data_IF_500592933983
#
_entry.id   IF_500592933983
#
_cell.length_a   1.000
_cell.length_b   1.000
_cell.length_c   1.000
_cell.angle_alpha   90.00
_cell.angle_beta   90.00
_cell.angle_gamma   90.00
#
_symmetry.space_group_name_H-M   'P 1'
#
loop_
_entity.id
_entity.type
_entity.pdbx_description
1 polymer ?
#
# COMPACT_ATOMS: atom_id res chain seq x y z
N UNK A 1 3.74 -2.51 -9.43
CA UNK A 1 2.92 -1.60 -9.77
C UNK A 1 4.27 -0.07 -10.42
N UNK A 2 3.13 0.33 -10.96
CA UNK A 2 4.71 1.60 -11.59
C UNK A 2 4.12 2.86 -10.78
N UNK A 3 5.09 3.48 -10.77
CA UNK A 3 4.69 5.18 -10.03
C UNK A 3 3.49 5.52 -10.54
N UNK A 4 2.57 5.73 -11.36
CA UNK A 4 1.81 6.10 -11.90
C UNK A 4 0.63 5.52 -10.85
N UNK A 5 0.61 4.18 -11.00
CA UNK A 5 -0.71 3.64 -10.28
C UNK A 5 -0.34 3.27 -9.08
N UNK A 6 0.77 3.91 -7.95
CA UNK A 6 1.00 3.88 -6.78
C UNK A 6 0.61 5.24 -6.68
N UNK A 7 0.86 6.17 -7.21
CA UNK A 7 0.51 7.60 -6.93
C UNK A 7 -1.32 7.51 -7.07
N UNK A 8 -1.56 6.90 -8.04
CA UNK A 8 -3.39 6.48 -7.74
C UNK A 8 -3.87 5.89 -6.62
N UNK A 9 -3.44 5.04 -6.32
CA UNK A 9 -3.94 4.09 -5.12
C UNK A 9 -2.99 5.04 -3.85
N UNK A 10 -2.09 5.60 -3.36
CA UNK A 10 -2.34 6.62 -2.47
C UNK A 10 -3.22 7.48 -2.34
N UNK A 11 -3.51 8.65 -3.57
CA UNK A 11 -4.70 9.29 -3.91
C UNK A 11 -5.92 8.70 -3.45
N UNK A 12 -5.67 7.93 -4.11
CA UNK A 12 -7.34 6.69 -3.36
C UNK A 12 -7.78 6.87 -2.13
N UNK A 13 -6.57 6.16 -1.51
CA UNK A 13 -6.40 5.74 -0.03
C UNK A 13 -6.66 7.16 0.85
N UNK A 14 -6.09 8.59 0.79
CA UNK A 14 -6.05 9.97 1.56
C UNK A 14 -7.33 10.24 1.30
N UNK A 15 -8.16 10.31 -0.20
CA UNK A 15 -9.42 10.84 -0.34
C UNK A 15 -10.56 9.82 0.74
N UNK A 16 -9.99 8.62 0.46
CA UNK A 16 -11.65 8.06 1.11
C UNK A 16 -11.35 7.55 2.71
N UNK A 17 -10.06 8.04 2.76
CA UNK A 17 -9.76 7.64 4.48
C UNK A 17 -8.98 8.62 5.24
N UNK A 18 -9.76 9.59 6.18
CA UNK A 18 -8.85 10.58 6.82
C UNK A 18 -8.15 10.51 7.60
N UNK A 19 -8.22 8.96 8.37
CA UNK A 19 -7.46 8.04 9.47
C UNK A 19 -6.08 8.38 9.09
N UNK A 20 -5.64 8.34 7.67
CA UNK A 20 -4.67 8.11 7.51
C UNK A 20 -3.78 9.53 7.56
N UNK A 21 -2.36 9.75 7.71
CA UNK A 21 -1.82 10.70 7.50
C UNK A 21 -0.72 10.97 6.63
N UNK A 22 -0.12 11.41 6.40
CA UNK A 22 0.93 11.38 5.39
C UNK A 22 2.02 10.85 6.00
N UNK A 23 2.57 11.15 7.19
CA UNK A 23 4.05 10.38 7.46
C UNK A 23 3.34 8.87 7.55
N UNK A 24 2.35 8.28 8.29
CA UNK A 24 2.02 6.87 7.98
C UNK A 24 2.07 6.27 6.60
N UNK A 25 2.11 6.69 5.67
CA UNK A 25 2.29 6.30 4.52
C UNK A 25 3.64 6.34 3.30
N UNK A 26 4.38 5.19 3.05
CA UNK A 26 6.05 5.79 2.12
C UNK A 26 5.59 4.69 0.83
N UNK A 27 6.02 5.89 0.22
CA UNK A 27 6.16 4.78 -1.32
C UNK A 27 7.74 4.75 -1.54
N UNK A 28 7.63 3.27 -1.48
CA UNK A 28 9.12 3.00 -2.01
C UNK A 28 9.60 2.33 -3.21
N UNK A 29 11.14 3.13 -4.07
CA UNK A 29 10.66 2.70 -5.44
C UNK A 29 11.18 1.21 -5.49
N UNK A 30 11.63 0.74 -6.74
CA UNK A 30 12.33 -0.44 -6.83
C UNK A 30 13.33 -0.88 -6.25
N UNK A 31 13.95 -1.92 -5.70
CA UNK A 31 15.07 -2.20 -5.13
C UNK A 31 15.68 -3.83 -4.98
N UNK A 32 16.58 -3.58 -6.33
CA UNK A 32 17.35 -4.88 -6.47
C UNK A 32 16.64 -6.13 -6.87
N UNK A 33 16.29 -7.58 -6.73
CA UNK A 33 16.42 -8.34 -7.52
C UNK A 33 15.17 -9.07 -7.12
N UNK A 34 14.24 -9.04 -6.27
CA UNK A 34 13.79 -9.45 -5.13
C UNK A 34 12.51 -9.22 -5.61
N UNK A 35 11.25 -10.43 -5.80
CA UNK A 35 9.80 -9.89 -6.39
C UNK A 35 9.28 -8.95 -5.76
N UNK A 36 9.39 -8.91 -4.47
CA UNK A 36 8.58 -7.40 -3.70
C UNK A 36 9.00 -6.13 -4.13
N UNK A 37 10.68 -6.45 -4.51
CA UNK A 37 11.34 -5.04 -4.56
C UNK A 37 12.05 -4.94 -5.80
N UNK A 38 11.24 -5.57 -7.18
CA UNK A 38 11.20 -4.68 -8.62
C UNK A 38 9.85 -3.86 -8.37
N UNK A 39 8.95 -3.84 -8.48
CA UNK A 39 7.87 -2.95 -8.00
C UNK A 39 7.73 -2.07 -7.38
N UNK A 40 7.33 -0.68 -7.39
CA UNK A 40 7.14 0.32 -6.22
C UNK A 40 5.98 -0.76 -5.37
N UNK A 41 6.27 -0.05 -4.13
CA UNK A 41 5.16 -0.50 -3.13
C UNK A 41 5.22 0.65 -2.07
N UNK A 42 4.06 0.21 -1.85
CA UNK A 42 3.11 1.56 -0.85
C UNK A 42 3.45 0.48 0.90
N UNK A 43 3.87 1.44 1.62
CA UNK A 43 4.09 1.29 3.12
C UNK A 43 3.13 1.54 3.75
N UNK A 44 2.27 1.32 4.38
CA UNK A 44 0.81 1.66 5.52
C UNK A 44 1.23 1.02 6.63
N UNK A 45 1.43 2.69 7.71
CA UNK A 45 0.85 2.14 8.84
C UNK A 45 -0.11 2.18 9.57
N UNK A 46 -0.14 0.70 10.04
CA UNK A 46 -1.97 0.87 10.32
C UNK A 46 -1.90 0.08 12.03
N UNK A 47 -1.19 0.16 12.30
CA UNK A 47 -0.79 0.05 14.03
C UNK A 47 -2.21 -0.98 14.53
N UNK A 48 -2.35 -2.33 13.46
CA UNK A 48 -2.82 -3.30 14.33
C UNK A 48 -4.46 -2.65 14.20
N UNK A 49 -5.10 -1.59 13.30
CA UNK A 49 -6.34 -1.50 13.39
C UNK A 49 -6.83 -2.08 12.07
N UNK A 50 -8.07 -3.18 12.71
CA UNK A 50 -8.63 -3.69 11.75
C UNK A 50 -8.92 -2.96 10.40
N UNK A 51 -10.00 -1.92 10.90
CA UNK A 51 -10.63 -1.62 9.76
C UNK A 51 -9.86 -0.72 8.64
N UNK A 52 -8.28 -0.11 8.83
CA UNK A 52 -7.98 0.32 8.00
C UNK A 52 -7.15 -0.56 7.20
N UNK A 53 -6.95 -2.13 8.07
CA UNK A 53 -6.26 -3.00 7.34
C UNK A 53 -7.46 -2.98 6.09
N UNK A 54 -8.58 -3.69 6.91
CA UNK A 54 -9.53 -4.19 5.77
C UNK A 54 -9.91 -2.80 4.22
N UNK A 55 -9.93 -1.43 5.38
CA UNK A 55 -9.90 -0.16 3.93
C UNK A 55 -8.71 -0.62 2.89
N UNK A 56 -7.36 -1.19 3.41
CA UNK A 56 -6.78 -0.92 2.40
C UNK A 56 -6.83 -2.43 1.44
N UNK A 57 -6.98 -3.36 2.33
CA UNK A 57 -6.96 -4.70 1.45
C UNK A 57 -8.36 -4.62 -0.02
N UNK A 58 -9.17 -3.30 0.29
CA UNK A 58 -10.06 -3.13 -0.50
C UNK A 58 -9.57 -2.70 -1.54
N UNK A 59 -9.18 -1.71 -1.33
CA UNK A 59 -8.53 -0.38 -2.09
C UNK A 59 -7.78 -1.16 -3.12
N UNK A 60 -6.67 -2.36 -2.24
CA UNK A 60 -5.34 -3.15 -3.53
C UNK A 60 -6.37 -4.08 -4.39
N UNK A 61 -7.75 -4.65 -3.94
CA UNK A 61 -8.19 -5.54 -4.50
C UNK A 61 -8.57 -5.40 -5.99
N UNK A 62 -9.36 -3.55 -5.72
CA UNK A 62 -9.94 -2.84 -6.85
C UNK A 62 -8.46 -2.46 -7.73
N UNK A 63 -7.54 -2.50 -7.19
CA UNK A 63 -6.40 -2.12 -8.09
C UNK A 63 -5.80 -3.20 -8.76
N UNK A 64 -5.95 -4.96 -8.47
CA UNK A 64 -5.41 -5.93 -8.91
C UNK A 64 -4.32 -6.41 -7.94
N UNK A 65 -4.23 -5.43 -6.92
CA UNK A 65 -2.90 -5.50 -6.19
C UNK A 65 -2.85 -6.55 -4.48
N UNK A 66 -1.67 -6.73 -4.23
CA UNK A 66 -1.69 -7.73 -3.38
C UNK A 66 -1.38 -6.87 -1.98
N UNK A 67 -2.16 -7.51 -1.10
CA UNK A 67 -1.44 -6.59 0.30
C UNK A 67 -0.78 -7.60 1.35
N UNK A 68 0.35 -7.08 1.98
CA UNK A 68 0.52 -8.24 3.23
C UNK A 68 1.07 -7.44 4.29
N UNK A 69 0.20 -7.59 5.40
CA UNK A 69 0.04 -7.05 6.44
C UNK A 69 0.66 -7.76 7.82
N UNK A 70 1.73 -7.01 8.03
CA UNK A 70 3.09 -7.79 9.25
C UNK A 70 3.03 -6.43 10.41
N UNK A 71 3.30 -6.61 11.61
CA UNK A 71 3.59 -6.11 12.63
C UNK A 71 3.27 -4.40 12.53
N UNK A 72 2.06 -3.92 12.63
CA UNK A 72 1.34 -3.29 12.35
C UNK A 72 1.52 -2.04 11.13
N UNK A 73 2.04 -3.01 10.03
CA UNK A 73 1.98 -2.23 8.83
C UNK A 73 1.28 -3.12 7.39
N UNK A 74 1.26 -2.68 6.74
CA UNK A 74 0.44 -3.60 5.63
C UNK A 74 1.11 -2.74 4.06
N UNK A 75 1.52 -3.36 3.31
CA UNK A 75 2.77 -3.30 2.51
C UNK A 75 2.30 -3.93 0.96
N UNK A 76 1.43 -2.71 0.08
CA UNK A 76 0.81 -3.10 -1.18
C UNK A 76 1.55 -3.37 -2.01
N UNK A 77 1.74 -3.88 -2.84
CA UNK A 77 2.49 -4.22 -4.06
C UNK A 77 1.83 -5.14 -5.30
N UNK A 78 2.74 -5.04 -6.29
CA UNK A 78 1.93 -6.17 -7.24
C UNK A 78 2.57 -7.38 -7.50
N UNK A 79 1.82 -8.47 -7.55
CA UNK A 79 2.55 -9.70 -7.59
C UNK A 79 3.03 -9.79 -9.01
N UNK A 80 3.87 -11.01 -9.09
CA UNK A 80 4.00 -11.18 -11.00
C UNK A 80 3.03 -12.39 -11.70
#
# INVERSE_FOLDING_TARGET
MNREQAVTVIKEIFEQCHQIEGKSLKLLPPKGNDALSNTFQIHIETNDNNFLILFVENIAKEHNLDVMCKDGYCIVYKPY
#
